data_IF_195198719131
#
_entry.id   IF_195198719131
#
_cell.length_a   1.000
_cell.length_b   1.000
_cell.length_c   1.000
_cell.angle_alpha   90.00
_cell.angle_beta   90.00
_cell.angle_gamma   90.00
#
_symmetry.space_group_name_H-M   'P 1'
#
loop_
_entity.id
_entity.type
_entity.pdbx_description
1 polymer ?
#
# COMPACT_ATOMS: atom_id res chain seq x y z
N UNK A 1 3.89 67.37 -17.78
CA UNK A 1 3.12 65.71 -18.29
C UNK A 1 4.00 64.73 -18.21
N UNK A 2 5.74 65.22 -18.86
CA UNK A 2 6.50 64.38 -18.88
C UNK A 2 6.61 63.63 -17.45
N UNK A 3 6.92 63.90 -16.28
CA UNK A 3 6.80 63.03 -14.96
C UNK A 3 5.91 61.68 -14.85
N UNK A 4 4.40 62.41 -15.35
CA UNK A 4 3.55 61.87 -14.83
C UNK A 4 3.70 60.06 -15.97
N UNK A 5 4.06 60.59 -17.25
CA UNK A 5 4.55 59.47 -18.56
C UNK A 5 5.25 58.43 -17.77
N UNK A 6 6.09 58.96 -17.71
CA UNK A 6 7.18 58.27 -17.15
C UNK A 6 6.84 57.54 -15.48
N UNK A 7 6.50 57.84 -14.83
CA UNK A 7 5.74 57.28 -13.97
C UNK A 7 5.15 55.93 -14.03
N UNK A 8 3.91 56.16 -15.14
CA UNK A 8 3.19 55.47 -15.39
C UNK A 8 3.78 54.33 -16.73
N UNK A 9 4.65 54.58 -17.36
CA UNK A 9 5.94 53.15 -18.12
C UNK A 9 6.34 52.68 -16.85
N UNK A 10 6.80 53.23 -15.90
CA UNK A 10 8.22 52.38 -14.41
C UNK A 10 6.78 51.17 -14.27
N UNK A 11 5.97 52.15 -13.92
CA UNK A 11 4.77 51.15 -13.39
C UNK A 11 4.30 50.14 -14.64
N UNK A 12 4.14 50.01 -15.39
CA UNK A 12 3.15 49.03 -16.63
C UNK A 12 4.79 47.98 -17.12
N UNK A 13 5.98 48.66 -17.15
CA UNK A 13 7.23 47.71 -17.04
C UNK A 13 7.40 47.04 -15.62
N UNK A 14 7.37 47.55 -14.77
CA UNK A 14 7.46 46.44 -13.47
C UNK A 14 6.34 45.50 -13.34
N UNK A 15 5.21 45.82 -13.61
CA UNK A 15 3.78 44.93 -13.63
C UNK A 15 4.28 43.84 -14.69
N UNK A 16 4.30 43.83 -15.96
CA UNK A 16 4.91 43.15 -17.16
C UNK A 16 5.99 42.66 -16.85
N UNK A 17 6.86 42.79 -16.23
CA UNK A 17 8.28 41.88 -15.85
C UNK A 17 7.67 41.27 -14.47
N UNK A 18 7.03 41.66 -13.23
CA UNK A 18 6.37 40.63 -12.20
C UNK A 18 5.67 39.50 -13.02
N UNK A 19 4.59 39.87 -14.08
CA UNK A 19 3.77 39.10 -15.43
C UNK A 19 4.39 38.20 -15.65
N UNK A 20 5.51 38.38 -16.32
CA UNK A 20 6.53 37.51 -17.31
C UNK A 20 7.20 36.61 -16.32
N UNK A 21 7.91 37.00 -15.25
CA UNK A 21 8.57 36.09 -13.84
C UNK A 21 7.76 35.46 -13.50
N UNK A 22 6.08 35.57 -12.85
CA UNK A 22 5.58 34.71 -12.67
C UNK A 22 5.30 33.73 -13.62
N UNK A 23 5.17 33.91 -14.72
CA UNK A 23 4.43 33.13 -15.72
C UNK A 23 5.49 32.15 -16.39
N UNK A 24 6.31 32.87 -16.33
CA UNK A 24 8.23 31.95 -16.07
C UNK A 24 7.84 30.96 -15.06
N UNK A 25 8.08 31.15 -13.78
CA UNK A 25 7.89 30.22 -12.73
C UNK A 25 7.20 29.63 -12.90
N UNK A 26 5.62 29.78 -13.36
CA UNK A 26 4.40 28.96 -13.72
C UNK A 26 4.82 27.46 -14.53
N UNK A 27 5.49 28.18 -15.52
CA UNK A 27 6.33 27.43 -16.44
C UNK A 27 7.17 26.44 -16.55
N UNK A 28 7.68 26.45 -15.30
CA UNK A 28 8.31 25.81 -14.62
C UNK A 28 9.03 25.18 -13.88
N UNK A 29 7.56 25.07 -12.98
CA UNK A 29 7.31 24.43 -12.01
C UNK A 29 7.48 22.89 -12.21
N UNK A 30 8.36 22.01 -10.94
CA UNK A 30 8.16 20.97 -11.21
C UNK A 30 6.76 19.95 -11.43
N UNK A 31 6.07 19.36 -12.43
CA UNK A 31 5.18 18.56 -12.36
C UNK A 31 5.09 17.05 -11.51
N UNK A 32 5.96 16.71 -11.34
CA UNK A 32 6.06 15.10 -10.93
C UNK A 32 7.49 15.36 -9.78
N UNK A 33 7.19 14.76 -8.85
CA UNK A 33 8.22 14.44 -7.81
C UNK A 33 9.50 13.60 -8.10
N UNK A 34 10.88 14.19 -7.74
CA UNK A 34 11.81 13.51 -8.01
C UNK A 34 11.78 12.12 -7.54
N UNK A 35 11.50 11.12 -8.90
CA UNK A 35 11.69 9.38 -8.71
C UNK A 35 12.92 8.89 -8.77
N UNK A 36 13.09 7.37 -7.92
CA UNK A 36 14.35 6.71 -8.10
C UNK A 36 13.65 5.81 -8.67
N UNK A 37 14.27 4.50 -9.96
CA UNK A 37 14.34 4.05 -10.66
C UNK A 37 13.94 2.73 -9.90
N UNK A 38 14.22 2.16 -9.13
CA UNK A 38 14.64 1.08 -7.54
C UNK A 38 13.80 1.62 -6.19
N UNK A 39 12.19 1.07 -6.25
CA UNK A 39 11.92 1.24 -4.82
C UNK A 39 12.74 1.04 -3.64
N UNK A 40 13.12 2.00 -2.28
CA UNK A 40 13.05 2.10 -0.71
C UNK A 40 12.81 0.32 -0.74
N UNK A 41 13.58 0.01 0.49
CA UNK A 41 13.38 -1.19 0.89
C UNK A 41 13.09 -1.14 1.84
N UNK A 42 12.20 -1.92 2.61
CA UNK A 42 11.41 -1.42 4.59
C UNK A 42 10.69 -2.37 4.33
N UNK A 43 11.41 -3.39 5.77
CA UNK A 43 11.80 -4.67 6.36
C UNK A 43 10.53 -4.19 7.71
N UNK A 44 10.45 -5.75 8.12
CA UNK A 44 9.92 -5.73 9.86
C UNK A 44 10.75 -5.43 10.36
N UNK A 45 10.37 -4.62 11.43
CA UNK A 45 11.05 -4.46 12.64
C UNK A 45 11.47 -5.09 14.19
N UNK A 46 10.64 -5.99 14.05
CA UNK A 46 10.51 -7.21 15.07
C UNK A 46 10.42 -8.56 14.61
N UNK A 47 11.06 -9.22 16.01
CA UNK A 47 10.76 -10.87 15.86
C UNK A 47 10.78 -11.21 17.29
N UNK A 48 8.89 -11.01 17.47
CA UNK A 48 8.61 -11.99 18.53
C UNK A 48 8.14 -13.37 18.55
N UNK A 49 8.95 -13.84 18.53
CA UNK A 49 8.43 -16.00 18.31
C UNK A 49 7.19 -15.81 19.29
N UNK A 50 6.47 -15.37 20.54
CA UNK A 50 5.47 -15.46 21.28
C UNK A 50 4.28 -14.77 20.48
N UNK A 51 4.12 -14.59 19.51
CA UNK A 51 2.77 -13.37 18.79
C UNK A 51 2.55 -15.21 17.91
N UNK A 52 3.14 -15.31 17.39
CA UNK A 52 3.06 -16.81 16.74
C UNK A 52 3.92 -18.06 16.59
N UNK A 53 3.99 -18.70 16.88
CA UNK A 53 5.17 -20.26 16.66
C UNK A 53 5.26 -20.60 15.78
N UNK A 54 6.23 -21.14 15.17
CA UNK A 54 6.77 -21.58 13.76
C UNK A 54 5.73 -22.06 13.23
N UNK A 55 5.17 -23.33 14.03
CA UNK A 55 4.38 -24.53 13.24
C UNK A 55 3.40 -23.69 13.28
N UNK A 56 2.49 -22.91 13.87
CA UNK A 56 1.22 -22.29 13.65
C UNK A 56 1.41 -21.03 12.92
N UNK A 57 2.51 -20.64 12.29
CA UNK A 57 2.84 -20.01 10.85
C UNK A 57 2.94 -20.75 9.75
N UNK A 58 4.25 -22.06 10.05
CA UNK A 58 3.72 -22.62 8.84
C UNK A 58 2.33 -23.20 8.45
N UNK A 59 1.47 -23.52 9.68
CA UNK A 59 0.21 -24.39 9.07
C UNK A 59 -0.73 -22.86 8.39
N UNK A 60 -0.36 -21.76 9.14
CA UNK A 60 -1.70 -20.42 8.45
C UNK A 60 -0.70 -20.14 6.72
N UNK A 61 0.47 -20.40 6.60
CA UNK A 61 0.99 -20.25 5.24
C UNK A 61 0.74 -21.32 4.54
N UNK A 62 0.78 -22.30 4.87
CA UNK A 62 0.37 -23.62 3.71
C UNK A 62 -1.22 -23.61 3.90
N UNK A 63 -2.05 -22.85 4.04
CA UNK A 63 -3.54 -22.45 4.05
C UNK A 63 -3.57 -21.45 2.79
N UNK A 64 -3.01 -20.30 3.13
CA UNK A 64 -2.83 -18.98 2.71
C UNK A 64 -1.74 -19.46 0.90
N UNK A 65 -1.49 -20.58 0.60
CA UNK A 65 -0.44 -20.68 -0.71
C UNK A 65 -1.50 -20.23 -1.84
N UNK A 66 -1.13 -19.71 -2.68
CA UNK A 66 -1.89 -19.09 -3.84
C UNK A 66 -2.46 -20.02 -4.72
N UNK A 67 -3.43 -20.96 -4.42
CA UNK A 67 -4.21 -22.06 -5.06
C UNK A 67 -5.57 -21.46 -5.03
N UNK A 68 -6.13 -21.45 -6.05
CA UNK A 68 -7.65 -20.94 -6.26
C UNK A 68 -8.68 -22.18 -7.08
N UNK A 69 -9.50 -22.69 -6.13
CA UNK A 69 -10.34 -23.57 -6.66
C UNK A 69 -11.23 -22.69 -7.61
N UNK A 70 -11.90 -21.77 -7.66
CA UNK A 70 -12.57 -21.05 -8.62
C UNK A 70 -11.65 -20.57 -9.77
N UNK A 71 -11.79 -20.83 -10.98
CA UNK A 71 -11.05 -20.47 -12.14
C UNK A 71 -12.02 -19.46 -12.99
N UNK A 72 -11.24 -18.58 -13.84
CA UNK A 72 -10.90 -18.08 -13.33
C UNK A 72 -10.27 -17.20 -11.90
N UNK A 73 -9.51 -17.26 -11.19
CA UNK A 73 -9.64 -15.89 -9.98
C UNK A 73 -9.70 -15.00 -10.32
N UNK A 74 -10.09 -14.35 -9.63
CA UNK A 74 -9.64 -12.92 -9.17
C UNK A 74 -8.45 -12.27 -9.30
N UNK A 75 -8.73 -10.97 -10.19
CA UNK A 75 -6.95 -10.16 -10.59
C UNK A 75 -6.72 -9.54 -8.96
N UNK A 76 -7.77 -9.10 -7.83
CA UNK A 76 -7.34 -8.66 -6.40
C UNK A 76 -6.85 -10.12 -5.61
N UNK A 77 -7.04 -11.15 -6.08
CA UNK A 77 -6.51 -12.52 -5.55
C UNK A 77 -4.80 -12.56 -6.04
N UNK A 78 -4.64 -12.32 -7.42
CA UNK A 78 -3.17 -12.42 -7.89
C UNK A 78 -2.47 -11.22 -7.08
N UNK A 79 -2.90 -9.72 -6.93
CA UNK A 79 -2.32 -9.09 -6.50
C UNK A 79 -2.22 -8.69 -5.13
N UNK A 80 -3.12 -9.34 -4.06
CA UNK A 80 -2.82 -9.60 -2.79
C UNK A 80 -2.01 -10.39 -2.15
N UNK A 81 -1.63 -12.30 -3.23
CA UNK A 81 -1.06 -12.65 -3.29
C UNK A 81 0.49 -12.57 -3.50
N UNK A 82 0.79 -11.58 -4.59
CA UNK A 82 2.10 -11.30 -5.01
C UNK A 82 2.49 -10.22 -3.83
N UNK A 83 1.98 -9.45 -3.23
CA UNK A 83 2.32 -8.27 -2.44
C UNK A 83 2.74 -9.02 -0.80
N UNK A 84 2.15 -10.17 -0.86
CA UNK A 84 2.30 -11.15 0.47
C UNK A 84 3.53 -12.18 0.50
N UNK A 85 3.26 -12.58 -0.93
CA UNK A 85 4.47 -13.90 -1.17
C UNK A 85 5.82 -13.05 -1.75
N UNK A 86 5.57 -12.18 -2.92
CA UNK A 86 6.71 -11.56 -3.34
C UNK A 86 6.90 -12.45 -4.64
N UNK A 87 7.94 -11.47 -6.01
CA UNK A 87 8.15 -12.50 -6.98
C UNK A 87 8.43 -13.49 -7.09
N UNK A 88 9.44 -13.83 -6.21
CA UNK A 88 11.08 -14.72 -6.39
C UNK A 88 9.81 -16.16 -5.67
N UNK A 89 8.75 -15.51 -5.20
CA UNK A 89 7.79 -17.09 -4.56
C UNK A 89 8.29 -18.27 -5.59
N UNK A 90 8.24 -19.68 -5.00
CA UNK A 90 8.24 -21.08 -5.27
C UNK A 90 7.68 -21.87 -4.93
N UNK A 91 6.19 -22.24 -3.96
CA UNK A 91 5.70 -22.71 -3.49
C UNK A 91 5.39 -24.32 -3.19
N UNK A 92 4.80 -24.74 -4.19
CA UNK A 92 4.37 -25.99 -4.82
C UNK A 92 4.04 -25.87 -6.11
N UNK A 93 3.78 -27.20 -6.87
CA UNK A 93 3.56 -27.40 -8.71
C UNK A 93 2.17 -26.96 -8.63
N UNK A 94 0.88 -26.75 -7.38
CA UNK A 94 -0.37 -26.86 -7.33
C UNK A 94 -0.64 -24.87 -7.18
N UNK A 95 0.36 -24.50 -6.76
CA UNK A 95 0.41 -22.64 -6.93
C UNK A 95 0.89 -22.02 -7.98
N UNK A 96 0.36 -20.64 -7.83
CA UNK A 96 1.00 -20.36 -8.92
C UNK A 96 2.16 -19.68 -8.33
N UNK A 97 3.10 -19.45 -9.34
CA UNK A 97 4.61 -19.24 -8.69
C UNK A 97 4.72 -17.04 -8.80
N UNK A 98 5.59 -16.57 -7.97
CA UNK A 98 5.75 -15.04 -7.93
C UNK A 98 6.14 -14.66 -9.39
N UNK A 99 6.66 -15.48 -9.66
CA UNK A 99 6.85 -14.95 -11.76
C UNK A 99 5.17 -15.08 -12.52
N UNK A 100 4.82 -16.17 -12.45
CA UNK A 100 3.68 -15.84 -12.45
C UNK A 100 2.42 -15.08 -12.48
N UNK A 101 2.62 -14.75 -11.30
CA UNK A 101 1.48 -13.93 -10.81
C UNK A 101 2.23 -12.37 -11.08
N UNK A 102 2.91 -11.80 -11.44
CA UNK A 102 3.55 -10.95 -12.27
C UNK A 102 3.58 -11.14 -13.21
N UNK A 103 3.86 -11.92 -13.84
CA UNK A 103 3.66 -11.87 -15.38
C UNK A 103 1.69 -11.84 -15.66
N UNK A 104 1.40 -11.98 -14.62
CA UNK A 104 -0.38 -11.33 -15.21
C UNK A 104 -0.67 -10.28 -15.19
N UNK A 105 -0.02 -10.10 -13.98
CA UNK A 105 -0.52 -8.06 -13.91
C UNK A 105 0.13 -7.32 -15.08
N UNK A 106 1.59 -7.68 -15.31
CA UNK A 106 2.13 -6.81 -16.65
C UNK A 106 2.31 -7.19 -17.84
N UNK A 107 1.58 -8.43 -18.47
CA UNK A 107 1.29 -8.51 -19.61
C UNK A 107 0.01 -9.10 -20.33
N UNK A 108 -0.24 -8.38 -20.71
CA UNK A 108 -1.77 -8.32 -20.98
C UNK A 108 -1.78 -9.56 -21.97
N UNK A 109 -0.93 -10.03 -22.88
CA UNK A 109 -1.49 -11.21 -23.65
C UNK A 109 -1.37 -12.38 -22.64
N UNK A 110 -0.87 -12.34 -21.53
CA UNK A 110 -1.25 -13.44 -20.26
C UNK A 110 -1.74 -13.04 -19.65
N UNK A 111 -2.80 -12.35 -19.17
CA UNK A 111 -3.90 -11.79 -19.04
C UNK A 111 -4.60 -12.45 -19.64
N UNK A 112 -4.82 -12.33 -21.10
CA UNK A 112 -5.83 -12.07 -21.87
C UNK A 112 -6.05 -13.77 -22.49
N UNK A 113 -5.36 -14.60 -21.71
CA UNK A 113 -5.27 -16.12 -22.21
C UNK A 113 -6.29 -16.70 -20.90
N UNK A 114 -6.14 -16.10 -19.68
CA UNK A 114 -6.94 -16.16 -18.45
C UNK A 114 -8.44 -15.50 -17.78
N UNK A 115 -8.49 -14.31 -18.52
CA UNK A 115 -9.45 -13.43 -18.49
C UNK A 115 -10.24 -13.15 -19.85
N UNK A 116 -11.17 -12.48 -19.57
CA UNK A 116 -11.61 -12.03 -21.16
C UNK A 116 -10.92 -10.74 -21.60
N UNK A 117 -10.32 -10.83 -22.68
CA UNK A 117 -8.98 -10.22 -23.42
C UNK A 117 -9.68 -8.65 -23.55
N UNK A 118 -11.31 -8.69 -23.43
CA UNK A 118 -12.04 -7.29 -23.94
C UNK A 118 -12.02 -6.66 -22.78
N UNK A 119 -11.71 -7.37 -21.55
CA UNK A 119 -12.06 -6.00 -20.32
C UNK A 119 -10.42 -6.39 -19.89
N UNK A 120 -9.36 -5.38 -20.63
CA UNK A 120 -7.70 -5.33 -20.08
C UNK A 120 -7.93 -4.54 -18.80
N UNK A 121 -6.82 -5.56 -17.98
CA UNK A 121 -6.68 -4.82 -16.72
C UNK A 121 -5.83 -3.70 -17.22
N UNK A 122 -4.73 -4.06 -18.06
CA UNK A 122 -3.66 -2.35 -18.89
C UNK A 122 -4.35 -1.93 -20.28
N UNK A 123 -4.19 -0.66 -19.89
CA UNK A 123 -4.81 0.32 -21.08
C UNK A 123 -3.20 1.76 -20.78
N UNK A 124 -2.56 1.86 -22.56
CA UNK A 124 -2.03 2.68 -22.87
C UNK A 124 -2.81 3.79 -22.66
N UNK A 125 -3.09 5.28 -22.49
CA UNK A 125 -3.38 6.39 -22.58
C UNK A 125 -2.55 7.37 -22.97
N UNK A 126 -2.90 8.46 -22.83
CA UNK A 126 -2.47 9.67 -23.48
C UNK A 126 -1.01 9.49 -22.49
N UNK A 127 -1.43 9.80 -21.58
CA UNK A 127 -0.80 10.70 -20.15
C UNK A 127 0.03 9.53 -19.72
N UNK A 128 0.21 8.06 -20.11
CA UNK A 128 0.29 7.23 -19.13
C UNK A 128 -0.10 5.92 -19.63
N UNK A 129 -0.15 4.86 -18.34
CA UNK A 129 -0.46 3.81 -18.54
C UNK A 129 -1.81 3.40 -17.52
N UNK A 130 -3.24 3.34 -17.85
CA UNK A 130 -4.31 2.97 -16.80
C UNK A 130 -4.39 1.83 -16.43
N UNK A 131 -4.91 1.57 -15.15
CA UNK A 131 -4.97 0.11 -14.38
C UNK A 131 -6.57 -0.06 -13.90
N UNK A 132 -7.38 -0.93 -14.93
CA UNK A 132 -8.63 -0.80 -14.32
C UNK A 132 -8.91 -1.43 -12.87
N UNK A 133 -9.59 -0.77 -12.43
CA UNK A 133 -10.40 -1.19 -10.93
C UNK A 133 -11.68 -1.08 -10.64
N UNK A 134 -11.72 -1.56 -9.16
CA UNK A 134 -13.68 -1.78 -8.76
C UNK A 134 -14.76 -2.44 -10.23
N UNK A 135 -14.04 -3.33 -10.50
CA UNK A 135 -15.16 -3.95 -12.04
C UNK A 135 -15.44 -5.46 -11.81
N UNK A 136 -15.64 -6.29 -11.49
CA UNK A 136 -15.55 -7.64 -11.69
C UNK A 136 -14.33 -8.33 -11.27
N UNK A 137 -14.27 -9.37 -11.92
CA UNK A 137 -13.34 -10.37 -11.28
C UNK A 137 -11.61 -9.98 -12.22
N UNK A 138 -11.66 -8.95 -13.61
CA UNK A 138 -10.52 -8.80 -13.74
C UNK A 138 -9.84 -7.67 -13.85
N UNK A 139 -10.14 -6.60 -12.73
CA UNK A 139 -9.39 -5.47 -12.00
C UNK A 139 -9.47 -5.69 -10.65
N UNK A 140 -8.24 -4.78 -10.34
CA UNK A 140 -7.79 -4.72 -8.77
C UNK A 140 -8.76 -3.79 -7.77
N UNK A 141 -8.74 -4.14 -6.27
CA UNK A 141 -9.87 -3.35 -6.00
C UNK A 141 -10.02 -2.47 -5.27
N UNK A 142 -8.54 -1.39 -5.20
CA UNK A 142 -8.32 0.03 -5.12
C UNK A 142 -7.40 0.68 -6.28
N UNK A 143 -8.13 1.82 -6.26
CA UNK A 143 -7.23 2.94 -7.12
C UNK A 143 -5.96 2.87 -6.51
N UNK A 144 -4.92 2.77 -7.66
CA UNK A 144 -3.65 2.57 -7.46
C UNK A 144 -2.83 1.39 -6.70
N UNK A 145 -3.88 0.59 -6.26
CA UNK A 145 -3.02 -0.71 -5.16
C UNK A 145 -2.19 -1.56 -5.61
N UNK A 146 -2.06 -1.73 -7.12
CA UNK A 146 -1.22 -2.27 -8.14
C UNK A 146 0.05 -1.80 -7.93
N UNK A 147 0.22 -0.13 -8.06
CA UNK A 147 1.72 0.11 -8.43
C UNK A 147 1.88 0.45 -6.48
N UNK A 148 1.06 0.09 -5.22
CA UNK A 148 1.33 -0.04 -4.24
C UNK A 148 2.25 -1.34 -4.35
N UNK A 149 1.40 -2.02 -4.40
CA UNK A 149 1.99 -3.55 -4.54
C UNK A 149 3.42 -4.03 -5.13
N UNK A 150 3.46 -3.34 -5.98
CA UNK A 150 4.56 -3.37 -7.15
C UNK A 150 5.83 -2.83 -6.32
N UNK A 151 5.55 -1.78 -5.87
CA UNK A 151 7.07 -0.79 -5.01
C UNK A 151 7.06 -1.46 -3.96
N UNK A 152 6.21 -1.96 -3.13
CA UNK A 152 6.59 -2.85 -2.03
C UNK A 152 7.31 -4.25 -2.30
N UNK A 153 6.61 -5.03 -3.72
CA UNK A 153 7.82 -6.37 -3.33
C UNK A 153 9.01 -5.79 -4.80
N UNK A 154 8.97 -4.52 -4.56
CA UNK A 154 10.44 -4.24 -4.91
C UNK A 154 10.92 -4.08 -6.81
N UNK A 155 9.62 -4.15 -7.34
CA UNK A 155 9.67 -3.89 -8.60
C UNK A 155 10.20 -2.20 -9.26
N UNK A 156 10.81 -2.57 -10.21
CA UNK A 156 11.25 -0.80 -10.88
C UNK A 156 10.43 -0.61 -10.93
N UNK A 157 10.69 0.61 -11.40
CA UNK A 157 9.56 1.87 -12.56
C UNK A 157 9.97 1.19 -13.63
N UNK A 158 11.22 1.27 -14.30
CA UNK A 158 11.86 0.88 -15.92
C UNK A 158 11.39 -0.20 -15.89
N UNK A 159 10.54 -1.43 -15.00
CA UNK A 159 10.37 -2.32 -15.44
C UNK A 159 9.28 -2.69 -16.53
N UNK A 160 9.39 -3.37 -18.22
CA UNK A 160 8.57 -3.09 -19.04
C UNK A 160 7.70 -3.76 -18.55
N UNK A 161 6.41 -3.37 -19.25
CA UNK A 161 4.83 -4.01 -18.98
C UNK A 161 4.32 -4.03 -20.65
N UNK A 162 3.01 -4.52 -20.80
CA UNK A 162 2.66 -4.96 -21.78
C UNK A 162 1.47 -4.66 -21.62
N UNK A 163 0.55 -3.63 -22.18
CA UNK A 163 -0.80 -2.90 -22.57
C UNK A 163 -1.79 -3.39 -23.73
N UNK A 164 -2.80 -3.75 -23.61
CA UNK A 164 -3.84 -3.78 -24.71
C UNK A 164 -3.16 -3.05 -25.76
N UNK A 165 -2.66 -1.99 -26.15
CA UNK A 165 -2.68 -1.13 -27.13
C UNK A 165 -1.47 -0.54 -27.21
N UNK A 166 -0.33 -0.96 -26.41
CA UNK A 166 0.81 -0.91 -26.23
C UNK A 166 1.92 -1.14 -25.62
N UNK A 167 3.23 -1.63 -25.70
CA UNK A 167 4.25 -1.23 -24.87
C UNK A 167 4.37 -0.30 -23.63
N UNK A 168 4.69 -0.54 -22.43
CA UNK A 168 5.31 0.64 -21.53
C UNK A 168 5.75 0.27 -20.26
N UNK A 169 5.74 0.99 -19.40
CA UNK A 169 6.73 0.47 -17.79
C UNK A 169 6.04 1.05 -16.81
N UNK A 170 6.19 0.28 -15.41
CA UNK A 170 5.74 0.29 -14.31
C UNK A 170 5.37 1.91 -13.87
N UNK A 171 6.70 2.41 -14.20
CA UNK A 171 6.81 3.58 -13.27
C UNK A 171 5.59 5.05 -14.91
N UNK A 172 5.26 4.25 -15.61
CA UNK A 172 4.11 5.09 -16.54
C UNK A 172 2.95 4.63 -15.79
N UNK A 173 2.40 3.73 -14.67
CA UNK A 173 1.55 3.53 -13.98
C UNK A 173 1.42 4.27 -12.85
N UNK A 174 2.55 4.68 -12.21
CA UNK A 174 3.06 5.92 -10.94
C UNK A 174 2.61 7.12 -11.75
N UNK A 175 2.81 7.60 -12.91
CA UNK A 175 3.23 8.67 -13.26
C UNK A 175 1.77 9.16 -13.97
N UNK A 176 0.63 7.99 -14.22
CA UNK A 176 -0.78 8.32 -14.63
C UNK A 176 -1.52 8.72 -13.34
N UNK A 177 -1.18 7.85 -12.32
CA UNK A 177 -1.47 8.37 -10.86
C UNK A 177 -1.34 9.22 -10.24
N UNK A 178 -0.14 10.03 -10.15
CA UNK A 178 -0.25 11.07 -10.22
C UNK A 178 -0.73 12.39 -10.55
N UNK A 179 -0.58 12.52 -12.31
CA UNK A 179 -0.87 13.26 -12.89
C UNK A 179 -2.92 13.68 -12.83
N UNK A 180 -3.50 11.86 -12.41
CA UNK A 180 -4.91 12.09 -12.13
C UNK A 180 -5.10 12.35 -11.01
N UNK A 181 -4.46 12.64 -9.73
CA UNK A 181 -4.35 12.55 -8.26
C UNK A 181 -5.29 13.72 -7.81
N UNK A 182 -6.14 13.73 -6.95
CA UNK A 182 -7.22 14.52 -7.07
C UNK A 182 -6.74 14.78 -5.12
N UNK A 183 -6.96 15.77 -4.43
CA UNK A 183 -6.04 16.04 -2.67
C UNK A 183 -8.03 15.56 -2.45
N UNK A 184 -9.05 15.29 -3.34
CA UNK A 184 -10.04 15.18 -2.88
C UNK A 184 -10.89 13.74 -3.60
N UNK A 185 -10.14 13.02 -4.06
CA UNK A 185 -10.21 11.61 -4.42
C UNK A 185 -10.54 10.77 -3.04
N UNK A 186 -11.10 9.35 -3.44
CA UNK A 186 -11.46 8.58 -2.25
C UNK A 186 -10.57 8.00 -1.94
N UNK A 187 -9.82 7.41 -2.04
CA UNK A 187 -8.41 6.64 -2.16
C UNK A 187 -7.27 7.38 -2.18
N UNK A 188 -6.57 7.73 -1.51
CA UNK A 188 -5.05 8.51 -1.21
C UNK A 188 -4.24 7.78 -0.96
N UNK A 189 -4.10 6.44 -0.20
CA UNK A 189 -3.20 5.88 0.76
C UNK A 189 -2.06 5.05 -0.71
N UNK A 190 -2.47 4.71 -1.42
CA UNK A 190 -2.05 3.89 -2.52
C UNK A 190 -0.53 5.21 -3.32
N UNK A 191 -1.48 5.90 -3.68
CA UNK A 191 -1.00 6.55 -4.75
C UNK A 191 0.27 7.76 -3.23
N UNK A 192 0.23 7.65 -2.25
CA UNK A 192 0.58 8.71 -1.40
C UNK A 192 2.34 7.63 -0.88
N UNK A 193 1.73 6.53 -0.69
CA UNK A 193 2.88 5.17 -0.57
C UNK A 193 3.32 4.36 -1.69
N UNK A 194 2.85 4.33 -2.89
CA UNK A 194 3.86 4.26 -4.49
C UNK A 194 5.11 4.91 -4.50
N UNK A 195 4.27 6.94 -4.10
CA UNK A 195 5.38 7.70 -4.52
C UNK A 195 6.32 7.96 -3.56
N UNK A 196 6.25 7.14 -1.78
CA UNK A 196 7.11 7.35 -0.76
C UNK A 196 8.00 6.46 -1.37
N UNK A 197 7.76 5.28 -1.83
CA UNK A 197 8.17 4.17 -2.29
C UNK A 197 10.06 4.38 -2.92
N UNK A 198 9.31 5.47 -4.18
CA UNK A 198 10.32 5.82 -5.38
C UNK A 198 10.99 7.16 -5.01
N UNK A 199 10.62 7.73 -3.73
CA UNK A 199 11.14 9.19 -3.48
C UNK A 199 12.48 9.27 -3.41
N UNK A 200 13.14 10.05 -4.39
CA UNK A 200 14.93 10.81 -4.26
C UNK A 200 14.92 11.57 -2.60
N UNK A 201 13.18 12.51 -2.35
CA UNK A 201 13.46 13.48 -1.62
C UNK A 201 12.20 14.29 -0.78
N UNK A 202 12.15 14.91 -0.82
CA UNK A 202 11.00 15.58 -0.12
C UNK A 202 10.44 16.73 -0.57
N UNK A 203 11.16 16.73 -2.30
CA UNK A 203 10.51 18.27 -2.97
C UNK A 203 8.90 18.35 -3.15
N UNK A 204 8.84 19.14 -3.04
CA UNK A 204 7.09 19.89 -3.94
C UNK A 204 6.66 19.76 -5.61
N UNK A 205 5.75 19.28 -5.94
CA UNK A 205 5.46 19.16 -7.59
C UNK A 205 3.95 19.86 -7.36
N UNK A 206 3.61 20.40 -8.55
CA UNK A 206 2.02 21.02 -8.94
C UNK A 206 1.42 19.73 -9.83
N UNK A 207 0.37 19.51 -8.79
CA UNK A 207 -0.48 19.29 -9.31
C UNK A 207 -1.35 19.59 -11.14
N UNK A 208 -1.96 19.18 -12.00
CA UNK A 208 -2.65 19.69 -13.12
C UNK A 208 -3.47 21.04 -12.93
N UNK A 209 -4.12 21.16 -11.53
CA UNK A 209 -4.36 22.17 -10.88
C UNK A 209 -3.85 23.55 -10.38
N UNK A 210 -2.55 22.87 -10.46
CA UNK A 210 -1.53 24.19 -10.08
C UNK A 210 -1.02 24.04 -8.27
N UNK A 211 -1.58 23.24 -8.09
CA UNK A 211 -1.76 23.00 -6.49
C UNK A 211 -0.45 22.58 -6.05
N UNK A 212 0.88 23.18 -4.91
CA UNK A 212 1.29 22.31 -4.92
C UNK A 212 1.33 21.27 -3.87
N UNK A 213 1.77 19.91 -3.75
CA UNK A 213 2.27 18.52 -3.22
C UNK A 213 3.17 18.12 -2.84
N UNK A 214 3.14 17.77 -1.79
CA UNK A 214 4.32 16.97 -0.98
C UNK A 214 3.85 16.01 -0.45
N UNK A 215 5.19 15.52 0.40
CA UNK A 215 4.54 14.26 1.60
C UNK A 215 3.80 14.66 2.55
N UNK A 216 4.23 16.06 3.35
CA UNK A 216 3.33 17.10 3.93
C UNK A 216 1.98 16.87 3.54
N UNK A 217 1.63 17.55 2.48
CA UNK A 217 0.00 17.57 1.94
C UNK A 217 -0.27 15.98 2.13
N UNK A 218 -0.02 14.78 1.72
CA UNK A 218 -0.21 13.70 1.88
C UNK A 218 -0.61 12.96 3.31
N UNK A 219 0.12 13.19 4.55
CA UNK A 219 0.27 12.95 5.69
C UNK A 219 -1.17 13.85 6.04
N UNK A 220 -0.97 14.90 5.94
CA UNK A 220 -2.40 16.16 6.24
C UNK A 220 -3.44 15.47 5.98
N UNK A 221 -3.90 14.87 4.49
CA UNK A 221 -4.91 14.54 3.49
C UNK A 221 -5.05 12.90 4.68
N UNK A 222 -3.95 12.23 4.67
CA UNK A 222 -4.08 10.78 5.33
C UNK A 222 -4.85 10.72 7.03
N UNK A 223 -4.66 11.98 7.92
CA UNK A 223 -4.98 11.90 8.80
C UNK A 223 -6.48 12.56 9.02
N UNK A 224 -6.27 13.69 7.87
CA UNK A 224 -8.04 14.08 8.05
C UNK A 224 -9.74 13.63 8.09
N UNK A 225 -9.53 12.25 7.30
CA UNK A 225 -10.54 11.38 7.22
C UNK A 225 -10.95 10.90 8.86
N UNK A 226 -12.54 10.54 8.76
CA UNK A 226 -12.94 9.36 9.90
C UNK A 226 -12.44 8.02 9.19
N UNK A 227 -11.17 7.39 10.27
CA UNK A 227 -11.16 6.04 9.98
C UNK A 227 -12.19 4.98 9.67
N UNK A 228 -13.36 4.63 10.38
CA UNK A 228 -14.06 4.07 9.97
C UNK A 228 -14.42 3.87 8.19
N UNK A 229 -14.82 5.46 7.80
CA UNK A 229 -15.37 5.62 6.32
C UNK A 229 -14.29 5.58 5.40
N UNK A 230 -12.79 4.85 5.83
CA UNK A 230 -12.33 4.80 4.71
C UNK A 230 -12.28 2.93 3.93
N UNK A 231 -11.96 2.98 3.08
CA UNK A 231 -11.85 1.32 2.74
C UNK A 231 -10.67 0.30 3.71
N UNK A 232 -11.03 -0.58 3.86
CA UNK A 232 -10.26 -1.94 5.00
C UNK A 232 -10.35 -0.98 5.84
N UNK A 233 -11.59 -0.09 6.46
CA UNK A 233 -11.74 0.85 7.82
C UNK A 233 -10.67 1.60 8.21
N UNK A 234 -10.08 2.32 7.21
CA UNK A 234 -9.23 2.95 7.04
C UNK A 234 -7.63 2.53 7.55
N UNK A 235 -7.55 1.59 7.58
CA UNK A 235 -6.07 1.15 7.84
C UNK A 235 -5.06 0.55 6.73
N UNK A 236 -5.32 0.68 5.44
CA UNK A 236 -4.51 1.11 4.72
C UNK A 236 -3.57 2.76 4.85
N UNK A 237 -4.67 3.87 5.57
CA UNK A 237 -4.13 4.85 5.79
C UNK A 237 -3.38 5.09 7.19
N UNK A 238 -3.53 4.39 7.84
CA UNK A 238 -2.36 3.93 8.94
C UNK A 238 -0.86 3.20 8.08
N UNK A 239 -1.10 2.60 8.04
CA UNK A 239 -0.33 1.49 6.94
C UNK A 239 0.52 2.80 6.07
N UNK A 240 0.31 3.41 4.99
CA UNK A 240 0.96 4.60 4.87
C UNK A 240 1.19 5.49 5.30
N UNK A 241 0.87 6.06 6.49
CA UNK A 241 1.22 7.22 7.54
C UNK A 241 3.05 6.40 8.39
N UNK A 242 2.56 4.78 8.55
CA UNK A 242 3.57 4.15 8.80
C UNK A 242 4.78 3.85 7.88
N UNK A 243 4.56 3.77 6.44
CA UNK A 243 5.93 3.85 5.74
C UNK A 243 6.43 5.09 5.64
N UNK A 244 5.42 5.88 5.69
CA UNK A 244 5.79 7.99 5.59
C UNK A 244 7.03 7.72 6.53
N UNK A 245 7.08 7.49 7.77
CA UNK A 245 7.57 7.19 8.46
C UNK A 245 8.99 7.06 8.50
N UNK A 246 8.45 5.63 7.77
CA UNK A 246 10.41 4.39 8.07
C UNK A 246 10.77 4.63 6.81
N UNK A 247 10.26 5.66 5.50
CA UNK A 247 10.52 6.07 4.27
C UNK A 247 11.60 7.50 4.72
N UNK A 248 11.01 8.46 5.07
CA UNK A 248 11.66 9.64 5.91
C UNK A 248 12.54 9.39 6.25
N UNK A 249 13.06 8.07 7.47
CA UNK A 249 14.19 7.51 8.19
C UNK A 249 15.35 7.65 7.17
N UNK A 250 14.88 6.89 6.29
CA UNK A 250 15.80 6.56 5.05
C UNK A 250 16.60 7.57 4.45
N UNK A 251 15.54 8.70 3.58
CA UNK A 251 15.77 9.37 3.15
C UNK A 251 16.57 10.59 4.15
N UNK A 252 16.33 10.82 5.49
CA UNK A 252 17.40 11.28 6.60
C UNK A 252 18.31 10.54 6.92
N UNK A 253 18.55 9.22 6.81
CA UNK A 253 19.98 8.56 6.87
C UNK A 253 21.04 8.97 5.57
N UNK A 254 20.59 9.41 4.60
CA UNK A 254 21.07 9.25 3.28
C UNK A 254 21.53 10.94 3.21
N UNK A 255 21.08 11.87 3.84
CA UNK A 255 21.52 13.29 3.66
C UNK A 255 20.71 13.54 3.14
N UNK A 256 19.42 13.41 2.65
CA UNK A 256 18.94 14.00 1.79
C UNK A 256 17.90 14.95 2.06
N UNK A 257 17.06 15.69 1.27
CA UNK A 257 15.77 16.54 1.65
C UNK A 257 14.90 15.40 2.18
N UNK A 258 14.78 15.74 3.51
CA UNK A 258 13.14 14.97 4.40
C UNK A 258 11.86 15.07 3.87
N UNK A 259 11.22 13.72 3.53
CA UNK A 259 10.07 13.82 3.22
C UNK A 259 9.39 14.62 3.93
N UNK A 260 9.31 14.42 5.11
CA UNK A 260 8.41 15.00 6.03
C UNK A 260 8.97 15.94 6.93
N UNK A 261 8.26 17.46 7.12
CA UNK A 261 8.72 18.20 8.22
C UNK A 261 8.48 17.74 9.25
N UNK A 262 9.92 18.21 10.54
CA UNK A 262 9.92 18.00 11.32
C UNK A 262 8.18 18.05 12.47
N UNK A 263 7.12 18.95 12.35
CA UNK A 263 5.95 19.28 12.45
C UNK A 263 4.59 18.02 12.59
N UNK A 264 4.95 17.88 10.55
CA UNK A 264 4.38 17.17 10.27
C UNK A 264 4.47 15.87 10.88
N UNK A 265 6.12 15.34 10.85
CA UNK A 265 6.53 13.95 11.28
C UNK A 265 5.78 13.77 13.06
N UNK A 266 5.80 14.93 13.84
CA UNK A 266 5.49 14.50 14.84
C UNK A 266 3.94 14.30 14.92
N UNK A 267 3.31 15.17 13.95
CA UNK A 267 1.53 15.10 13.85
C UNK A 267 1.23 13.69 13.64
N UNK A 268 1.51 13.26 12.43
CA UNK A 268 1.82 11.72 12.36
C UNK A 268 2.09 10.71 13.41
N UNK A 269 3.27 10.78 14.20
CA UNK A 269 3.28 9.86 15.30
C UNK A 269 1.93 10.31 16.63
N UNK A 270 1.86 11.41 16.63
CA UNK A 270 0.73 11.69 17.87
C UNK A 270 -0.57 11.12 17.09
N UNK A 271 -1.01 11.07 16.03
CA UNK A 271 -1.98 11.02 15.00
C UNK A 271 -1.81 9.38 15.51
N UNK A 272 -0.76 8.74 15.11
CA UNK A 272 -0.91 7.40 15.24
C UNK A 272 -0.95 6.84 16.74
N UNK A 273 -0.34 7.36 17.07
CA UNK A 273 -0.64 7.02 19.20
C UNK A 273 -2.38 7.18 19.68
N UNK A 274 -2.74 8.64 18.99
CA UNK A 274 -4.53 8.23 18.97
C UNK A 274 -5.17 7.24 18.48
N UNK A 275 -4.74 6.82 17.44
CA UNK A 275 -5.34 5.48 16.92
C UNK A 275 -5.37 4.09 17.35
N UNK A 276 -3.53 4.16 18.33
CA UNK A 276 -3.40 3.29 19.00
C UNK A 276 -4.25 2.77 19.98
N UNK A 277 -4.49 4.11 21.10
CA UNK A 277 -5.57 4.23 22.36
C UNK A 277 -6.17 3.14 22.21
N UNK A 278 -6.90 3.96 20.67
CA UNK A 278 -8.07 3.61 20.14
C UNK A 278 -8.99 1.90 20.00
N UNK A 279 -7.38 1.63 19.52
CA UNK A 279 -7.53 -0.42 19.14
C UNK A 279 -7.29 -0.82 20.78
N UNK A 280 -6.41 -0.37 21.63
CA UNK A 280 -5.94 -0.67 22.76
C UNK A 280 -7.65 -0.91 23.44
N UNK A 281 -8.05 -0.32 23.57
CA UNK A 281 -9.63 0.51 24.26
C UNK A 281 -10.65 -0.46 23.42
N UNK A 282 -10.68 -1.06 22.29
CA UNK A 282 -11.34 -1.73 21.77
C UNK A 282 -10.89 -3.01 21.34
N UNK A 283 -9.89 -3.86 21.84
CA UNK A 283 -9.47 -4.76 21.39
C UNK A 283 -10.86 -5.72 21.87
N UNK A 284 -11.21 -7.00 21.40
CA UNK A 284 -12.11 -8.01 22.17
C UNK A 284 -11.50 -8.83 23.61
N UNK A 285 -12.34 -9.17 24.13
CA UNK A 285 -11.63 -9.96 24.94
C UNK A 285 -10.75 -11.45 24.43
N UNK A 286 -11.04 -12.01 23.25
CA UNK A 286 -10.44 -12.90 22.19
C UNK A 286 -9.65 -12.10 21.68
N UNK A 287 -9.29 -10.99 21.23
CA UNK A 287 -8.15 -10.60 20.82
C UNK A 287 -8.19 -9.50 19.28
N UNK A 288 -9.46 -10.35 18.77
CA UNK A 288 -9.56 -9.64 17.33
C UNK A 288 -10.08 -8.11 17.43
N UNK A 289 -10.26 -7.09 16.42
CA UNK A 289 -11.07 -5.85 15.96
C UNK A 289 -12.04 -6.15 15.43
N UNK A 290 -13.49 -5.60 14.94
CA UNK A 290 -14.22 -5.89 13.96
C UNK A 290 -14.35 -4.57 13.00
N UNK A 291 -14.82 -3.92 12.21
CA UNK A 291 -14.99 -2.74 11.72
C UNK A 291 -15.21 -1.66 12.42
N UNK A 292 -15.73 -1.92 13.58
CA UNK A 292 -15.52 -0.90 14.85
C UNK A 292 -14.70 -0.58 15.44
N UNK A 293 -13.66 -0.94 15.29
CA UNK A 293 -12.26 -1.06 15.52
C UNK A 293 -12.00 0.72 16.61
N UNK A 294 -12.49 1.96 15.66
CA UNK A 294 -12.15 2.93 16.40
C UNK A 294 -12.99 2.87 17.64
N UNK A 295 -14.21 2.61 18.32
CA UNK A 295 -14.91 2.61 19.13
C UNK A 295 -15.81 1.48 19.10
N UNK A 296 -15.60 0.48 19.83
CA UNK A 296 -16.06 -0.70 20.04
C UNK A 296 -18.00 -1.01 20.75
N UNK A 297 -18.63 0.29 21.08
CA UNK A 297 -19.66 0.89 21.41
C UNK A 297 -20.50 1.37 20.17
N UNK A 298 -19.66 1.48 19.45
CA UNK A 298 -20.59 1.98 17.78
C UNK A 298 -20.72 0.18 17.30
N UNK A 299 -21.79 0.19 16.83
CA UNK A 299 -22.46 -0.44 15.81
C UNK A 299 -21.38 -0.67 14.52
N UNK A 300 -21.35 -1.89 14.22
CA UNK A 300 -20.51 -1.67 12.39
C UNK A 300 -21.69 -1.52 11.55
N UNK A 301 -21.67 -0.75 10.57
CA UNK A 301 -22.74 -0.13 9.49
C UNK A 301 -22.46 -1.41 8.90
N UNK A 302 -24.20 -1.69 8.60
CA UNK A 302 -24.38 -2.47 7.28
C UNK A 302 -23.43 -3.44 6.54
N UNK A 303 -23.31 -4.73 7.25
CA UNK A 303 -22.17 -5.30 7.43
C UNK A 303 -22.79 -6.30 5.73
N UNK A 304 -21.82 -5.91 4.73
CA UNK A 304 -21.69 -6.54 3.40
C UNK A 304 -21.13 -7.67 3.19
N UNK A 305 -20.29 -7.65 4.43
CA UNK A 305 -19.28 -8.82 4.76
C UNK A 305 -19.90 -9.43 5.77
N UNK A 306 -19.34 -10.93 6.11
CA UNK A 306 -19.94 -11.53 7.38
C UNK A 306 -18.85 -11.25 8.36
N UNK A 307 -19.33 -11.60 9.58
CA UNK A 307 -18.47 -10.81 10.90
C UNK A 307 -17.22 -11.78 11.01
N UNK A 308 -16.43 -13.34 10.89
CA UNK A 308 -15.52 -13.48 10.69
C UNK A 308 -14.28 -12.82 10.13
N UNK A 309 -15.03 -12.36 8.83
CA UNK A 309 -13.82 -12.05 7.36
C UNK A 309 -14.18 -10.65 8.03
N UNK A 310 -14.82 -9.39 8.82
CA UNK A 310 -14.57 -8.67 8.85
C UNK A 310 -13.54 -8.61 10.05
N UNK A 311 -13.49 -9.13 10.78
CA UNK A 311 -12.71 -9.54 11.68
C UNK A 311 -11.36 -9.71 11.62
N UNK A 312 -10.99 -10.79 10.47
CA UNK A 312 -9.95 -10.86 10.57
C UNK A 312 -9.31 -9.82 9.21
N UNK A 313 -10.32 -9.10 8.50
CA UNK A 313 -9.81 -8.12 7.74
C UNK A 313 -9.31 -7.08 8.67
N UNK A 314 -9.83 -6.58 9.64
CA UNK A 314 -9.40 -5.23 10.88
C UNK A 314 -8.14 -5.85 11.95
N UNK A 315 -8.17 -7.09 12.15
CA UNK A 315 -7.12 -7.80 12.89
C UNK A 315 -5.65 -7.87 12.11
N UNK A 316 -5.51 -8.14 11.18
CA UNK A 316 -4.81 -8.78 9.99
C UNK A 316 -4.05 -7.23 9.68
N UNK A 317 -5.00 -6.04 9.15
CA UNK A 317 -4.39 -5.00 8.80
C UNK A 317 -3.44 -4.10 10.03
N UNK A 318 -4.37 -3.90 11.14
CA UNK A 318 -3.99 -3.72 12.40
C UNK A 318 -2.33 -4.12 12.75
N UNK A 319 -2.38 -5.65 12.99
CA UNK A 319 -1.23 -6.01 13.10
C UNK A 319 -0.43 -6.13 12.10
N UNK A 320 -0.21 -6.10 10.89
CA UNK A 320 0.71 -5.59 9.64
C UNK A 320 1.48 -4.04 9.91
N UNK A 321 0.25 -3.47 10.15
CA UNK A 321 1.06 -2.10 10.33
C UNK A 321 1.99 -1.37 11.49
N UNK A 322 1.23 -2.59 12.53
CA UNK A 322 1.84 -2.68 14.07
C UNK A 322 3.41 -2.98 13.32
N UNK A 323 4.02 -4.24 13.09
CA UNK A 323 5.14 -5.37 12.52
C UNK A 323 6.20 -3.93 11.95
N UNK A 324 5.46 -2.78 11.28
CA UNK A 324 6.25 -1.72 10.32
C UNK A 324 6.47 -0.99 11.12
N UNK A 325 5.53 -0.77 12.79
CA UNK A 325 5.59 0.97 13.35
C UNK A 325 7.23 1.24 13.72
N UNK A 326 7.73 2.19 13.93
CA UNK A 326 8.07 2.74 14.96
C UNK A 326 8.51 2.21 16.00
N UNK A 327 9.23 2.03 17.05
CA UNK A 327 9.47 1.36 18.64
C UNK A 327 8.73 2.29 19.47
N UNK A 328 8.64 3.80 19.21
CA UNK A 328 7.39 4.47 19.45
C UNK A 328 5.95 4.07 19.69
N UNK A 329 5.60 3.84 19.05
CA UNK A 329 4.11 3.19 18.10
C UNK A 329 3.80 1.97 18.03
N UNK A 330 4.36 1.08 19.26
CA UNK A 330 4.49 -0.62 19.12
C UNK A 330 3.30 -0.26 20.49
N UNK A 331 2.43 -1.03 20.32
CA UNK A 331 1.67 -1.16 21.82
C UNK A 331 1.74 -2.31 22.72
N UNK A 332 1.34 -2.74 23.63
CA UNK A 332 2.08 -3.55 24.51
C UNK A 332 2.09 -4.74 24.14
N UNK A 333 3.22 -5.77 24.09
CA UNK A 333 3.27 -7.14 23.76
C UNK A 333 2.20 -7.92 23.84
N UNK A 334 1.41 -8.26 25.31
CA UNK A 334 0.30 -8.79 25.28
C UNK A 334 -1.31 -8.59 24.32
N UNK A 335 -1.16 -7.60 23.63
CA UNK A 335 -2.35 -7.41 22.53
C UNK A 335 -2.08 -7.92 21.51
N UNK A 336 -0.66 -7.51 20.98
CA UNK A 336 -0.31 -8.17 19.82
C UNK A 336 -0.21 -9.62 19.76
N UNK A 337 0.05 -10.35 21.31
CA UNK A 337 0.04 -11.92 21.37
C UNK A 337 -1.54 -12.36 21.41
N UNK A 338 -2.42 -12.10 21.92
CA UNK A 338 -3.90 -11.94 21.80
C UNK A 338 -4.45 -12.15 20.50
N UNK A 339 -3.55 -10.91 19.80
CA UNK A 339 -4.38 -10.56 18.38
C UNK A 339 -3.66 -11.81 16.94
N UNK A 340 -2.40 -11.85 17.38
CA UNK A 340 -2.37 -12.70 16.87
C UNK A 340 -2.17 -14.47 16.90
N UNK A 341 -2.21 -14.82 18.00
CA UNK A 341 -2.72 -16.04 17.96
C UNK A 341 -4.73 -16.31 17.83
N UNK A 342 -5.56 -15.36 17.89
CA UNK A 342 -6.27 -15.28 17.54
C UNK A 342 -6.59 -15.63 15.98
N UNK A 343 -6.10 -14.38 15.30
CA UNK A 343 -5.55 -14.88 13.78
C UNK A 343 -5.37 -16.50 13.26
N UNK A 344 -4.43 -16.92 14.12
CA UNK A 344 -3.82 -18.23 13.64
C UNK A 344 -4.46 -19.40 13.85
N UNK A 345 -5.52 -19.36 15.06
CA UNK A 345 -6.36 -20.28 15.23
C UNK A 345 -7.46 -20.39 14.25
N UNK A 346 -8.00 -19.05 14.01
CA UNK A 346 -8.96 -18.69 12.94
C UNK A 346 -8.81 -19.81 11.80
N UNK A 347 -7.71 -18.92 11.07
CA UNK A 347 -7.24 -19.45 9.66
C UNK A 347 -6.88 -20.78 10.17
N UNK A 348 -5.83 -21.41 10.49
CA UNK A 348 -6.04 -22.94 10.65
C UNK A 348 -7.46 -23.70 10.72
N UNK A 349 -8.08 -23.38 11.49
CA UNK A 349 -9.38 -23.94 11.36
C UNK A 349 -10.17 -23.73 10.22
N UNK A 350 -10.14 -23.00 9.08
CA UNK A 350 -10.91 -22.63 7.97
C UNK A 350 -10.67 -23.85 7.44
N UNK A 351 -12.09 -24.33 6.21
CA UNK A 351 -11.69 -24.87 4.99
C UNK A 351 -11.12 -24.01 4.11
N UNK A 352 -10.99 -24.64 2.59
CA UNK A 352 -10.50 -24.33 1.67
C UNK A 352 -10.94 -23.24 1.06
N UNK A 353 -12.22 -23.66 1.01
CA UNK A 353 -13.85 -22.35 0.35
C UNK A 353 -13.80 -21.17 1.25
N UNK A 354 -13.57 -21.53 2.19
CA UNK A 354 -13.26 -20.22 3.25
C UNK A 354 -12.17 -19.27 2.94
N UNK A 355 -11.33 -19.57 2.95
CA UNK A 355 -9.38 -19.37 2.83
C UNK A 355 -9.63 -18.43 1.38
N UNK A 356 -10.34 -19.18 -0.13
CA UNK A 356 -10.49 -18.41 -1.03
C UNK A 356 -11.59 -17.30 -0.94
N UNK A 357 -12.60 -17.86 -0.72
CA UNK A 357 -13.75 -16.38 -0.47
C UNK A 357 -13.19 -15.12 0.29
N UNK A 358 -11.98 -15.28 1.51
CA UNK A 358 -11.99 -14.49 2.21
C UNK A 358 -10.00 -14.26 2.02
N UNK A 359 -9.45 -14.42 0.60
CA UNK A 359 -8.33 -14.44 0.40
C UNK A 359 -7.26 -13.31 0.38
N UNK A 360 -8.17 -12.31 0.24
CA UNK A 360 -7.47 -11.00 0.33
C UNK A 360 -7.47 -10.27 1.46
N UNK A 361 -8.23 -10.86 2.88
CA UNK A 361 -8.12 -10.82 3.83
C UNK A 361 -7.32 -11.35 4.68
N UNK A 362 -6.73 -12.52 4.45
CA UNK A 362 -6.23 -13.52 4.66
C UNK A 362 -4.73 -13.38 4.77
N UNK A 363 -4.86 -12.96 3.15
CA UNK A 363 -3.21 -12.29 2.58
C UNK A 363 -2.43 -11.28 3.69
N UNK A 364 -3.52 -10.05 4.32
CA UNK A 364 -2.85 -9.73 5.80
C UNK A 364 -2.62 -9.99 6.61
N UNK A 365 -3.32 -10.60 7.12
CA UNK A 365 -2.86 -11.67 8.44
C UNK A 365 -2.11 -12.65 8.27
N UNK A 366 -1.84 -13.14 7.16
CA UNK A 366 -0.34 -14.15 6.87
C UNK A 366 0.50 -13.08 7.12
N UNK A 367 0.42 -12.38 5.99
CA UNK A 367 1.59 -11.36 6.11
C UNK A 367 2.07 -10.73 7.35
N UNK A 368 1.14 -10.33 8.04
CA UNK A 368 1.45 -9.90 9.51
C UNK A 368 2.06 -10.65 10.52
N UNK A 369 1.09 -11.79 10.70
CA UNK A 369 1.59 -12.91 10.91
C UNK A 369 3.29 -13.56 11.13
N UNK A 370 3.96 -13.26 9.54
CA UNK A 370 5.04 -13.34 9.11
C UNK A 370 6.20 -12.09 9.82
N UNK A 371 5.53 -11.00 9.30
CA UNK A 371 6.46 -9.84 9.69
C UNK A 371 6.51 -9.99 10.97
N UNK A 372 5.57 -10.06 12.12
CA UNK A 372 5.91 -10.51 13.66
C UNK A 372 7.18 -11.52 14.06
N UNK A 373 7.39 -12.16 13.03
CA UNK A 373 8.34 -13.38 12.96
C UNK A 373 9.84 -13.03 12.39
N UNK A 374 10.00 -11.58 11.88
CA UNK A 374 11.47 -10.86 11.30
C UNK A 374 11.39 -11.26 10.05
N UNK A 375 10.12 -11.68 9.22
CA UNK A 375 10.54 -12.04 7.56
C UNK A 375 9.48 -11.81 7.17
N UNK A 376 9.21 -12.04 5.57
CA UNK A 376 8.69 -12.00 4.54
C UNK A 376 8.05 -13.75 4.83
N UNK A 377 6.34 -13.57 4.14
CA UNK A 377 5.96 -15.18 4.50
C UNK A 377 6.77 -16.17 3.33
N UNK A 378 7.69 -15.85 1.98
CA UNK A 378 8.32 -16.32 1.60
C UNK A 378 9.88 -17.34 2.01
N UNK A 379 10.09 -16.25 2.96
CA UNK A 379 11.58 -16.82 3.86
C UNK A 379 10.65 -18.03 4.95
N UNK A 380 9.69 -17.93 5.36
CA UNK A 380 9.49 -19.01 6.29
C UNK A 380 9.10 -20.92 5.35
N UNK A 381 8.40 -20.12 4.13
CA UNK A 381 8.57 -21.60 3.07
C UNK A 381 10.14 -22.16 2.93
N UNK A 382 10.92 -21.36 2.43
CA UNK A 382 12.32 -21.80 2.08
C UNK A 382 13.37 -22.63 3.25
N UNK A 383 12.53 -21.97 4.34
CA UNK A 383 13.39 -22.49 5.33
C UNK A 383 13.07 -24.10 5.90
N UNK A 384 11.54 -23.98 5.46
CA UNK A 384 11.02 -25.49 5.73
C UNK A 384 11.66 -26.35 4.75
N UNK A 385 11.72 -26.12 3.56
CA UNK A 385 12.56 -27.17 2.12
C UNK A 385 14.05 -27.38 2.96
N UNK A 386 14.47 -26.90 3.67
CA UNK A 386 16.25 -27.40 4.09
C UNK A 386 16.12 -28.43 5.28
N UNK A 387 14.98 -28.23 6.22
CA UNK A 387 14.78 -29.38 7.04
C UNK A 387 14.03 -30.25 6.89
N UNK A 388 13.34 -30.68 5.55
CA UNK A 388 12.79 -31.64 5.01
C UNK A 388 13.98 -32.55 4.22
N UNK A 389 15.00 -32.48 3.93
CA UNK A 389 16.36 -32.68 2.81
C UNK A 389 17.04 -33.83 4.32
N UNK A 390 16.55 -34.01 5.58
CA UNK A 390 17.84 -34.17 6.46
C UNK A 390 16.77 -35.09 7.56
N UNK A 391 16.41 -36.35 7.39
CA UNK A 391 15.57 -37.64 7.62
C UNK A 391 15.62 -38.83 6.63
N UNK A 392 16.55 -39.37 6.30
CA UNK A 392 16.42 -40.33 5.55
C UNK A 392 15.65 -41.74 6.48
#
# INVERSE_FOLDING_TARGET
>A
MTKFYAIQFAVLITFAGIGFQRQRQVNHRPVMPQLRDRPRVVGPLYDYPLAVTDEQLQQVLYKLRPRFLTQPTKINFIDHSIRMWGPSVDVDDDSLSGKEMLTLLLDHQAFGKVWDPTMPLLKRVEDGIAVSTQVGRTSVSHVDHMIGTLCEIGIPRSQPLRAVNGMGTVGEILEYGLKHFRLNQREYEWTSLATAFYAIDGQNWFTREGQAVDFNTFADRLMRQDQPEGVCYGQHRLYTLTMLLRIDDQVREEGLQQLLHPETRQSVIDYLLVMNQRLLCSQSAQGFWDGNWPNAVQQVPDPATNETSRRILATGHVLEWWAMAPQELVPPREIIIRASQWLAREIIAMDEETVEKNYTFLSHAGRALALWRGGLPSDFIRAGHQHVALNP
#
